data_IF_103729868840
#
_entry.id   IF_103729868840
#
_cell.length_a   1.000
_cell.length_b   1.000
_cell.length_c   1.000
_cell.angle_alpha   90.00
_cell.angle_beta   90.00
_cell.angle_gamma   90.00
#
_symmetry.space_group_name_H-M   'P 1'
#
loop_
_entity.id
_entity.type
_entity.pdbx_description
1 polymer ?
#
# COMPACT_ATOMS: atom_id res chain seq x y z
N UNK A 1 -20.59 1.92 -29.75
CA UNK A 1 -20.93 1.96 -28.64
C UNK A 1 -19.57 2.17 -27.50
N UNK A 2 -18.97 2.61 -26.83
CA UNK A 2 -17.74 3.19 -26.05
C UNK A 2 -18.16 2.38 -24.77
N UNK A 3 -18.10 1.40 -24.14
CA UNK A 3 -18.41 1.48 -22.76
C UNK A 3 -17.51 2.10 -21.68
N UNK A 4 -17.93 3.15 -20.95
CA UNK A 4 -16.38 4.04 -20.53
C UNK A 4 -16.28 3.33 -19.14
N UNK A 5 -15.37 2.86 -18.67
CA UNK A 5 -15.44 2.42 -17.48
C UNK A 5 -14.88 2.53 -15.93
N UNK A 6 -14.73 4.38 -16.40
CA UNK A 6 -14.43 5.35 -15.49
C UNK A 6 -16.05 5.70 -14.61
N UNK A 7 -16.92 5.30 -15.11
CA UNK A 7 -18.47 5.66 -14.85
C UNK A 7 -18.60 4.48 -13.39
N UNK A 8 -18.24 3.14 -13.98
CA UNK A 8 -19.03 2.31 -13.14
C UNK A 8 -18.23 2.09 -12.19
N UNK A 9 -16.81 2.61 -11.34
CA UNK A 9 -16.26 2.68 -10.38
C UNK A 9 -16.74 3.65 -9.66
N UNK A 10 -16.98 4.76 -9.74
CA UNK A 10 -17.78 6.14 -9.11
C UNK A 10 -19.48 5.55 -8.49
N UNK A 11 -19.43 4.61 -9.50
CA UNK A 11 -21.52 4.06 -9.50
C UNK A 11 -21.10 3.09 -8.47
N UNK A 12 -20.51 2.37 -8.30
CA UNK A 12 -20.03 1.23 -7.51
C UNK A 12 -19.26 1.91 -6.41
N UNK A 13 -18.65 2.84 -5.70
CA UNK A 13 -18.13 3.69 -4.91
C UNK A 13 -18.68 4.09 -4.67
N UNK A 14 -19.96 4.66 -4.62
CA UNK A 14 -21.17 5.50 -3.69
C UNK A 14 -22.46 4.18 -3.81
N UNK A 15 -22.27 3.27 -4.67
CA UNK A 15 -23.26 2.54 -3.91
C UNK A 15 -23.10 1.41 -2.54
N UNK A 16 -21.35 1.05 -2.58
CA UNK A 16 -20.95 0.44 -1.60
C UNK A 16 -20.64 1.78 0.02
N UNK A 17 -20.39 3.10 -0.32
CA UNK A 17 -20.57 3.92 0.89
C UNK A 17 -22.40 4.29 1.01
N UNK A 18 -23.27 4.10 0.05
CA UNK A 18 -24.68 3.81 0.65
C UNK A 18 -25.28 2.86 1.48
N UNK A 19 -24.42 1.49 1.18
CA UNK A 19 -25.09 0.08 1.79
C UNK A 19 -24.02 0.47 3.25
N UNK A 20 -22.95 0.97 2.90
CA UNK A 20 -21.98 0.78 4.65
C UNK A 20 -23.09 1.60 5.45
N UNK A 21 -23.91 3.02 5.30
CA UNK A 21 -24.04 3.95 6.20
C UNK A 21 -25.53 3.41 6.89
N UNK A 22 -26.07 2.63 6.10
CA UNK A 22 -27.21 2.03 6.42
C UNK A 22 -27.35 0.66 7.56
N UNK A 23 -26.01 0.52 8.24
CA UNK A 23 -25.54 -0.53 9.06
C UNK A 23 -24.59 -0.58 10.00
N UNK A 24 -24.07 0.69 9.71
CA UNK A 24 -23.04 1.17 11.64
C UNK A 24 -23.38 1.11 12.53
N UNK A 25 -23.50 0.28 13.17
CA UNK A 25 -23.33 0.24 15.02
C UNK A 25 -22.00 -0.04 15.16
N UNK A 26 -21.10 -0.70 14.87
CA UNK A 26 -19.35 -0.98 14.75
C UNK A 26 -18.49 -0.12 14.16
N UNK A 27 -18.23 1.03 14.85
CA UNK A 27 -16.58 1.56 14.91
C UNK A 27 -15.80 1.59 14.43
N UNK A 28 -15.83 0.24 14.60
CA UNK A 28 -14.27 -0.64 14.14
C UNK A 28 -13.99 -1.28 12.21
N UNK A 29 -15.22 -0.95 11.65
CA UNK A 29 -15.39 -0.80 10.58
C UNK A 29 -13.92 0.31 9.47
N UNK A 30 -14.77 1.42 10.16
CA UNK A 30 -13.96 2.76 9.14
C UNK A 30 -12.42 3.15 10.32
N UNK A 31 -11.83 2.07 11.11
CA UNK A 31 -10.66 2.60 11.95
C UNK A 31 -9.31 2.30 11.41
N UNK A 32 -8.59 3.73 11.60
CA UNK A 32 -7.38 3.36 11.03
C UNK A 32 -6.09 3.34 11.97
N UNK A 33 -5.41 2.33 12.63
CA UNK A 33 -4.76 2.35 13.51
C UNK A 33 -3.24 2.52 13.27
N UNK A 34 -2.62 3.44 14.23
CA UNK A 34 -1.34 3.47 13.65
C UNK A 34 -0.63 3.18 14.88
N UNK A 35 1.00 2.93 14.46
CA UNK A 35 1.96 2.44 15.79
C UNK A 35 3.08 2.98 14.67
N UNK A 36 3.75 3.01 15.81
CA UNK A 36 5.44 3.59 15.65
C UNK A 36 6.65 1.94 14.52
N UNK A 37 7.39 2.71 14.27
CA UNK A 37 7.92 1.66 13.56
C UNK A 37 8.79 0.39 14.44
N UNK A 38 9.13 0.79 15.32
CA UNK A 38 10.11 -0.28 16.46
C UNK A 38 9.44 0.68 17.51
N UNK A 39 10.12 -0.25 18.97
CA UNK A 39 9.58 -0.11 20.03
C UNK A 39 10.64 1.29 20.79
N UNK A 40 9.80 2.61 21.31
CA UNK A 40 10.16 3.89 21.74
C UNK A 40 10.97 4.75 20.58
N UNK A 41 10.31 4.25 18.59
CA UNK A 41 10.38 5.34 17.91
C UNK A 41 9.18 6.32 17.78
N UNK A 42 9.60 7.15 17.43
CA UNK A 42 8.53 8.02 17.59
C UNK A 42 7.47 8.06 16.51
N UNK A 43 6.25 8.01 16.26
CA UNK A 43 5.51 8.43 15.22
C UNK A 43 5.67 8.84 14.28
N UNK A 44 6.10 9.40 12.99
CA UNK A 44 5.94 9.61 11.92
C UNK A 44 4.51 9.84 11.02
N UNK A 45 3.76 10.89 10.75
CA UNK A 45 3.01 9.90 9.74
C UNK A 45 2.85 10.78 8.80
N UNK A 46 2.42 9.91 7.24
CA UNK A 46 2.23 11.02 6.50
C UNK A 46 2.06 12.05 6.08
N UNK A 47 2.04 13.49 4.97
CA UNK A 47 2.22 14.66 5.45
C UNK A 47 0.48 14.44 4.82
N UNK A 48 -0.27 15.46 5.90
CA UNK A 48 -1.91 15.67 5.11
C UNK A 48 -2.67 14.33 5.74
N UNK A 49 -2.34 13.87 6.42
CA UNK A 49 -2.63 12.26 6.77
C UNK A 49 -3.96 12.91 7.53
N UNK A 50 -4.28 13.76 9.13
CA UNK A 50 -5.07 14.26 9.56
C UNK A 50 -6.20 14.43 8.25
N UNK A 51 -5.85 15.41 7.31
CA UNK A 51 -7.07 15.93 6.59
C UNK A 51 -7.53 14.60 5.79
N UNK A 52 -6.93 14.15 5.30
CA UNK A 52 -7.03 12.87 4.01
C UNK A 52 -7.62 11.85 5.18
N UNK A 53 -8.08 11.56 6.21
CA UNK A 53 -8.57 11.13 7.09
C UNK A 53 -9.53 11.09 8.36
N UNK A 54 -9.82 12.50 7.95
CA UNK A 54 -11.16 12.74 8.74
C UNK A 54 -12.68 12.56 8.88
N UNK A 55 -12.96 12.27 8.16
CA UNK A 55 -14.15 10.83 8.01
C UNK A 55 -13.53 9.95 8.44
N UNK A 56 -12.52 9.42 9.22
CA UNK A 56 -12.22 8.00 9.35
C UNK A 56 -11.57 7.97 11.18
N UNK A 57 -12.36 7.16 11.36
CA UNK A 57 -11.54 7.04 13.20
C UNK A 57 -10.05 6.51 13.27
N UNK A 58 -9.22 7.79 13.50
CA UNK A 58 -7.53 7.25 13.26
C UNK A 58 -7.45 6.96 14.88
N UNK A 59 -6.81 5.72 15.32
CA UNK A 59 -6.41 5.30 16.58
C UNK A 59 -4.67 5.80 16.76
N UNK A 60 -3.88 6.19 17.31
CA UNK A 60 -2.80 6.38 17.33
C UNK A 60 -2.29 5.84 18.85
N UNK A 61 -1.08 4.65 18.42
CA UNK A 61 -0.78 3.73 19.69
C UNK A 61 0.69 4.20 19.79
N UNK A 62 1.18 4.77 21.18
CA UNK A 62 2.79 4.52 21.43
C UNK A 62 3.32 3.52 21.34
N UNK A 63 2.88 2.76 22.02
CA UNK A 63 3.32 1.10 22.04
C UNK A 63 2.51 0.20 21.03
N UNK A 64 3.39 -0.54 20.42
CA UNK A 64 3.48 -1.76 19.33
C UNK A 64 2.96 -2.53 20.44
N UNK A 65 1.62 -3.42 20.17
CA UNK A 65 1.23 -3.75 20.32
C UNK A 65 1.75 -5.73 20.48
N UNK A 66 2.21 -6.30 21.73
CA UNK A 66 2.69 -7.35 21.98
C UNK A 66 1.78 -8.50 20.99
N UNK A 67 2.47 -8.80 20.13
CA UNK A 67 1.68 -9.91 19.27
C UNK A 67 1.81 -11.09 19.54
N UNK A 68 1.41 -11.49 21.11
CA UNK A 68 1.80 -12.35 21.21
C UNK A 68 1.29 -13.89 20.32
N UNK A 69 1.78 -14.79 21.01
CA UNK A 69 1.59 -16.06 20.15
C UNK A 69 0.16 -16.39 20.44
N UNK A 70 -0.49 -15.47 20.57
CA UNK A 70 -2.57 -15.67 20.31
C UNK A 70 -2.73 -15.50 19.10
N UNK A 71 -2.64 -16.52 18.38
CA UNK A 71 -3.44 -17.17 17.34
C UNK A 71 -4.72 -16.35 17.21
N UNK A 72 -4.68 -15.33 16.64
CA UNK A 72 -5.40 -14.92 15.60
C UNK A 72 -4.95 -14.65 14.40
N UNK A 73 -4.98 -15.72 13.70
CA UNK A 73 -4.54 -15.00 12.08
C UNK A 73 -4.91 -14.50 11.59
N UNK A 74 -4.82 -13.27 10.68
CA UNK A 74 -5.51 -12.45 9.92
C UNK A 74 -6.96 -13.20 9.71
N UNK A 75 -8.07 -12.58 9.85
CA UNK A 75 -8.79 -13.07 9.97
C UNK A 75 -8.98 -13.26 8.14
N UNK A 76 -9.47 -14.71 7.64
CA UNK A 76 -9.58 -14.97 6.31
C UNK A 76 -11.04 -14.59 5.64
N UNK A 77 -10.88 -14.19 4.48
CA UNK A 77 -11.72 -13.56 4.12
C UNK A 77 -13.47 -14.62 4.14
N UNK A 78 -13.29 -15.65 4.79
CA UNK A 78 -14.33 -16.67 5.08
C UNK A 78 -15.08 -15.90 6.43
N UNK A 79 -14.02 -15.59 7.58
CA UNK A 79 -14.32 -15.71 8.79
C UNK A 79 -14.87 -14.20 9.15
N UNK A 80 -14.94 -13.02 8.06
CA UNK A 80 -15.61 -11.66 8.44
C UNK A 80 -16.74 -12.17 7.44
N UNK A 81 -16.98 -12.54 6.19
CA UNK A 81 -18.43 -12.61 6.48
C UNK A 81 -18.83 -13.88 7.05
N UNK A 82 -18.55 -14.32 7.89
CA UNK A 82 -19.56 -14.72 9.67
C UNK A 82 -19.72 -13.77 10.22
N UNK A 83 -19.21 -12.44 10.58
CA UNK A 83 -19.17 -12.10 11.98
C UNK A 83 -19.89 -10.78 11.21
N UNK A 84 -20.30 -10.85 9.86
CA UNK A 84 -21.42 -9.68 9.74
C UNK A 84 -22.55 -10.26 9.71
N UNK A 85 -23.60 -9.64 10.60
CA UNK A 85 -25.15 -9.62 10.59
C UNK A 85 -25.73 -9.37 9.33
N UNK A 86 -25.71 -10.32 8.28
CA UNK A 86 -26.19 -10.05 7.17
C UNK A 86 -27.83 -10.83 6.88
N UNK A 87 -28.70 -10.73 6.41
CA UNK A 87 -29.82 -11.89 5.77
C UNK A 87 -28.94 -12.31 4.93
N UNK A 88 -29.42 -14.02 4.54
CA UNK A 88 -29.11 -14.79 3.72
C UNK A 88 -28.76 -14.63 2.25
N UNK A 89 -29.13 -13.39 1.95
CA UNK A 89 -29.25 -12.85 0.61
C UNK A 89 -28.53 -11.51 0.85
N UNK A 90 -28.21 -10.60 1.20
CA UNK A 90 -27.01 -9.44 1.73
C UNK A 90 -25.30 -10.11 1.68
N UNK A 91 -25.46 -11.52 2.64
CA UNK A 91 -24.31 -12.46 2.64
C UNK A 91 -24.15 -13.04 1.26
N UNK A 92 -25.01 -13.59 0.57
CA UNK A 92 -24.55 -13.75 -1.17
C UNK A 92 -24.41 -12.83 -1.41
N UNK A 93 -25.10 -11.35 -1.74
CA UNK A 93 -24.44 -10.09 -2.49
C UNK A 93 -23.08 -9.73 -2.15
N UNK A 94 -23.02 -9.64 -0.89
CA UNK A 94 -21.77 -9.36 -0.32
C UNK A 94 -20.44 -10.62 -0.95
N UNK A 95 -20.65 -11.31 -0.71
CA UNK A 95 -19.85 -12.82 -1.57
C UNK A 95 -20.03 -12.80 -3.26
N UNK A 96 -21.11 -12.46 -3.74
CA UNK A 96 -21.06 -12.34 -5.00
C UNK A 96 -20.24 -10.85 -5.11
N UNK A 97 -19.95 -10.00 -4.28
CA UNK A 97 -18.87 -8.42 -5.05
C UNK A 97 -18.01 -8.88 -4.67
N UNK A 98 -17.57 -9.89 -5.24
CA UNK A 98 -16.11 -10.75 -5.08
C UNK A 98 -15.43 -9.46 -6.40
N UNK A 99 -14.52 -8.95 -5.69
CA UNK A 99 -14.28 -7.35 -6.58
C UNK A 99 -12.91 -8.59 -6.94
N UNK A 100 -12.36 -8.31 -8.75
CA UNK A 100 -11.51 -8.89 -9.01
C UNK A 100 -10.07 -8.33 -8.26
N UNK A 101 -9.13 -9.24 -8.89
CA UNK A 101 -7.30 -9.00 -8.01
C UNK A 101 -7.13 -7.77 -8.08
N UNK A 102 -7.72 -6.93 -9.55
CA UNK A 102 -7.47 -5.72 -10.14
C UNK A 102 -7.77 -4.67 -8.87
N UNK A 103 -9.32 -4.78 -9.05
CA UNK A 103 -9.70 -3.94 -7.71
C UNK A 103 -9.03 -3.69 -6.51
N UNK A 104 -8.90 -5.40 -6.34
CA UNK A 104 -8.13 -4.94 -4.65
C UNK A 104 -6.69 -4.52 -4.67
N UNK A 105 -6.02 -4.62 -5.77
CA UNK A 105 -4.61 -3.64 -6.10
C UNK A 105 -5.06 -2.21 -6.30
N UNK A 106 -6.07 -1.97 -7.16
CA UNK A 106 -6.09 -0.40 -7.21
C UNK A 106 -6.92 0.21 -5.56
N UNK A 107 -6.85 -0.83 -5.00
CA UNK A 107 -7.78 -0.01 -3.14
C UNK A 107 -6.18 0.08 -2.80
N UNK A 108 -5.39 -0.77 -2.75
CA UNK A 108 -4.10 -1.02 -2.04
C UNK A 108 -3.23 -0.02 -2.58
N UNK A 109 -3.24 0.44 -3.88
CA UNK A 109 -2.34 1.70 -4.54
C UNK A 109 -3.36 2.85 -4.33
N UNK A 110 -4.33 3.22 -4.50
CA UNK A 110 -5.31 3.98 -3.89
C UNK A 110 -4.55 4.52 -2.19
N UNK A 111 -4.84 3.92 -1.65
CA UNK A 111 -4.11 3.96 -0.16
C UNK A 111 -3.64 4.36 0.09
N UNK A 112 -2.14 4.01 -0.94
CA UNK A 112 -0.97 4.01 -0.27
C UNK A 112 -0.64 5.49 -0.95
N UNK A 113 -1.44 5.90 -2.74
CA UNK A 113 -0.81 6.98 -3.14
C UNK A 113 -1.88 8.35 -2.06
N UNK A 114 -2.73 8.09 -2.71
CA UNK A 114 -3.94 9.10 -1.66
C UNK A 114 -3.41 9.50 0.44
N UNK A 115 -3.55 8.27 0.97
CA UNK A 115 -3.48 8.38 2.47
C UNK A 115 -2.44 8.93 2.57
N UNK A 116 -1.42 7.75 2.54
CA UNK A 116 0.00 7.74 2.50
C UNK A 116 1.08 8.63 1.88
N UNK A 117 0.93 9.15 0.50
CA UNK A 117 1.74 9.76 0.02
C UNK A 117 0.82 11.02 -0.16
N UNK A 118 -0.48 11.59 0.06
CA UNK A 118 -1.12 12.76 -0.31
C UNK A 118 -1.09 12.91 -1.52
N UNK A 119 -0.99 12.24 -2.27
CA UNK A 119 -1.15 12.16 -4.18
C UNK A 119 -2.57 12.54 -4.78
N UNK A 120 -3.54 13.61 -5.12
CA UNK A 120 -4.84 13.75 -5.51
C UNK A 120 -4.89 12.70 -6.74
N UNK A 121 -5.15 11.51 -6.38
CA UNK A 121 -5.57 10.79 -7.18
C UNK A 121 -6.65 10.71 -7.96
N UNK A 122 -7.77 11.15 -7.69
CA UNK A 122 -9.26 11.08 -8.19
C UNK A 122 -10.23 12.55 -7.46
N UNK A 123 -9.48 13.17 -7.00
CA UNK A 123 -9.77 14.54 -6.27
C UNK A 123 -8.59 15.34 -6.51
N UNK A 124 -8.59 16.28 -7.70
CA UNK A 124 -7.96 17.66 -7.75
C UNK A 124 -8.94 18.18 -6.87
N UNK A 125 -8.13 18.89 -5.62
CA UNK A 125 -8.63 20.16 -5.00
C UNK A 125 -7.81 20.63 -5.89
N UNK A 126 -7.95 21.91 -6.16
CA UNK A 126 -7.62 23.22 -7.50
C UNK A 126 -6.35 23.81 -6.45
N UNK A 127 -6.46 23.45 -5.00
CA UNK A 127 -5.30 24.30 -4.08
C UNK A 127 -4.47 23.24 -3.52
N UNK A 128 -4.39 22.07 -4.25
CA UNK A 128 -2.95 21.10 -3.35
C UNK A 128 -2.26 21.00 -4.59
N UNK A 129 -1.26 22.19 -5.11
CA UNK A 129 -0.15 21.87 -5.99
C UNK A 129 0.85 21.10 -5.82
N UNK A 130 1.10 19.67 -6.63
CA UNK A 130 1.87 19.37 -6.62
C UNK A 130 3.22 19.74 -7.43
N UNK A 131 4.42 19.84 -7.18
CA UNK A 131 5.51 20.03 -8.44
C UNK A 131 5.22 19.07 -9.40
N UNK A 132 5.16 19.26 -11.02
CA UNK A 132 5.10 18.87 -12.18
C UNK A 132 6.61 18.37 -11.85
N UNK A 133 6.55 16.63 -11.95
CA UNK A 133 8.20 16.52 -12.24
C UNK A 133 8.22 15.35 -11.06
N UNK A 134 7.86 15.03 -9.89
CA UNK A 134 8.32 14.04 -9.29
C UNK A 134 8.26 12.18 -10.06
N UNK A 135 9.16 11.36 -9.48
CA UNK A 135 9.62 10.45 -9.54
C UNK A 135 8.96 9.42 -8.35
N UNK A 136 8.64 8.36 -9.43
CA UNK A 136 7.57 7.49 -8.27
C UNK A 136 8.36 5.80 -8.98
N UNK A 137 8.78 5.27 -8.17
CA UNK A 137 9.27 3.86 -8.16
C UNK A 137 8.47 3.19 -7.52
N UNK A 138 8.06 1.95 -8.33
CA UNK A 138 7.54 0.74 -8.34
C UNK A 138 7.82 -0.79 -7.69
N UNK A 139 8.16 -0.96 -6.62
CA UNK A 139 8.87 -2.50 -6.80
C UNK A 139 7.97 -3.52 -6.08
N UNK A 140 8.65 -4.36 -6.97
CA UNK A 140 7.69 -5.63 -7.43
C UNK A 140 6.36 -5.72 -8.09
N UNK A 141 6.21 -4.22 -8.77
CA UNK A 141 5.16 -4.28 -9.58
C UNK A 141 4.16 -5.01 -10.70
N UNK A 142 5.11 -6.54 -10.40
CA UNK A 142 4.46 -7.47 -11.30
C UNK A 142 3.59 -7.05 -12.89
N UNK A 143 2.40 -7.50 -12.54
CA UNK A 143 1.64 -7.34 -13.48
C UNK A 143 0.54 -6.23 -13.75
N UNK A 144 0.34 -4.88 -12.96
CA UNK A 144 -0.13 -3.74 -12.47
C UNK A 144 -0.05 -2.73 -13.93
N UNK A 145 0.97 -3.15 -14.61
CA UNK A 145 1.06 -2.30 -15.68
C UNK A 145 0.66 -3.19 -17.09
N UNK A 146 -0.14 -4.85 -16.32
CA UNK A 146 -1.65 -5.11 -17.78
C UNK A 146 -2.88 -4.77 -16.86
N UNK A 147 -2.78 -3.96 -15.89
CA UNK A 147 -4.03 -3.33 -15.24
C UNK A 147 -3.90 -2.18 -15.41
N UNK A 148 -4.71 -1.79 -16.52
CA UNK A 148 -4.63 -0.46 -17.28
C UNK A 148 -5.28 0.91 -15.83
N UNK A 149 -6.34 0.10 -15.30
CA UNK A 149 -6.84 1.32 -13.79
C UNK A 149 -5.92 1.22 -12.87
N UNK A 150 -5.05 0.26 -13.00
CA UNK A 150 -3.51 0.62 -12.20
C UNK A 150 -2.72 1.74 -12.46
N UNK A 151 -2.10 1.58 -13.96
CA UNK A 151 -1.26 2.24 -14.96
C UNK A 151 -1.86 3.63 -15.41
N UNK A 152 -3.04 4.09 -15.18
CA UNK A 152 -3.39 5.46 -15.32
C UNK A 152 -3.75 5.68 -14.26
N UNK A 153 -3.62 4.99 -12.72
CA UNK A 153 -4.03 5.51 -11.63
C UNK A 153 -2.66 6.45 -11.16
N UNK A 154 -1.75 5.42 -11.34
CA UNK A 154 -0.15 5.78 -11.37
C UNK A 154 0.52 7.56 -12.18
N UNK A 155 -0.37 7.09 -13.40
CA UNK A 155 -0.05 7.90 -14.14
C UNK A 155 -0.33 9.37 -13.75
N UNK A 156 -1.37 9.65 -13.76
CA UNK A 156 -2.43 10.57 -13.52
C UNK A 156 -1.61 11.98 -12.27
N UNK A 157 -0.79 11.32 -11.46
CA UNK A 157 0.01 12.05 -10.88
C UNK A 157 0.99 12.82 -11.51
N UNK A 158 0.70 13.26 -12.19
CA UNK A 158 2.00 14.13 -12.73
C UNK A 158 3.81 13.40 -12.65
N UNK A 159 3.97 12.09 -12.39
CA UNK A 159 5.00 11.84 -11.43
C UNK A 159 5.71 10.64 -12.99
N UNK A 160 6.90 10.70 -13.09
CA UNK A 160 7.79 10.29 -13.80
C UNK A 160 7.56 8.22 -13.53
N UNK A 161 6.86 7.27 -13.53
CA UNK A 161 6.80 6.34 -12.89
C UNK A 161 8.03 5.07 -13.89
N UNK A 162 8.30 4.50 -12.63
CA UNK A 162 9.03 3.46 -13.06
C UNK A 162 8.78 2.39 -12.28
N UNK A 163 8.15 1.24 -13.04
CA UNK A 163 7.94 -0.01 -12.54
C UNK A 163 9.08 -1.15 -12.74
N UNK A 164 9.46 -1.75 -11.44
CA UNK A 164 10.85 -2.73 -11.77
C UNK A 164 10.17 -4.21 -10.99
N UNK A 165 10.50 -5.29 -11.85
CA UNK A 165 9.89 -6.65 -11.27
C UNK A 165 11.10 -7.49 -12.49
N UNK A 166 10.55 -8.67 -12.06
CA UNK A 166 11.26 -10.06 -12.76
C UNK A 166 10.75 -10.49 -14.01
N UNK A 167 9.03 -9.74 -14.36
CA UNK A 167 8.53 -9.89 -15.46
C UNK A 167 8.62 -10.24 -17.01
N UNK A 168 9.43 -10.82 -17.61
CA UNK A 168 10.05 -11.05 -19.00
C UNK A 168 8.67 -10.84 -20.16
N UNK A 169 7.46 -11.22 -19.88
CA UNK A 169 6.57 -10.65 -20.47
C UNK A 169 5.86 -9.32 -20.53
N UNK A 170 6.43 -8.68 -20.72
CA UNK A 170 6.15 -7.02 -20.63
C UNK A 170 5.85 -6.62 -22.39
N UNK A 171 6.50 -6.76 -23.01
CA UNK A 171 6.56 -7.26 -24.56
C UNK A 171 5.37 -7.00 -25.31
N UNK A 172 4.24 -7.26 -24.83
CA UNK A 172 2.96 -7.51 -25.55
C UNK A 172 1.79 -5.59 -25.09
N UNK A 173 2.53 -5.31 -24.46
CA UNK A 173 2.11 -3.77 -24.23
C UNK A 173 2.69 -2.78 -24.42
N UNK A 174 2.07 -2.53 -25.66
CA UNK A 174 2.89 -1.31 -26.75
C UNK A 174 2.56 0.21 -26.43
N UNK A 175 1.04 0.77 -24.94
CA UNK A 175 0.54 1.54 -24.71
C UNK A 175 0.95 1.98 -23.29
N UNK A 176 1.60 1.73 -22.06
CA UNK A 176 2.20 1.74 -20.91
C UNK A 176 2.19 3.26 -20.31
N UNK A 177 1.99 3.93 -19.88
CA UNK A 177 2.15 4.93 -19.04
C UNK A 177 3.38 5.49 -18.31
N UNK A 178 3.58 4.03 -17.95
CA UNK A 178 4.72 3.42 -16.87
C UNK A 178 6.14 3.21 -17.79
N UNK A 179 7.43 3.25 -16.90
CA UNK A 179 8.20 3.36 -17.51
C UNK A 179 8.82 1.81 -17.05
N UNK A 180 9.50 0.66 -17.44
CA UNK A 180 10.04 -0.46 -16.79
C UNK A 180 11.39 -0.73 -17.03
N UNK A 181 11.58 -1.32 -15.88
CA UNK A 181 12.60 -1.88 -15.40
C UNK A 181 12.63 -3.22 -15.10
N UNK A 182 13.44 -4.22 -16.28
CA UNK A 182 13.22 -5.46 -15.55
C UNK A 182 14.75 -6.19 -14.55
N UNK A 183 14.25 -6.10 -13.41
CA UNK A 183 15.12 -6.41 -12.29
C UNK A 183 14.53 -7.42 -11.01
N UNK A 184 15.86 -8.64 -10.80
CA UNK A 184 15.30 -9.39 -10.16
C UNK A 184 15.24 -8.98 -8.80
N UNK A 185 14.70 -8.39 -8.03
CA UNK A 185 14.42 -8.06 -6.80
C UNK A 185 14.66 -8.84 -5.75
N UNK A 186 14.61 -10.07 -6.13
CA UNK A 186 14.91 -11.12 -4.82
C UNK A 186 16.37 -11.77 -5.27
N UNK A 187 16.91 -12.13 -6.55
CA UNK A 187 18.48 -12.65 -6.19
C UNK A 187 18.94 -11.23 -6.38
N UNK A 188 18.69 -10.33 -6.82
CA UNK A 188 20.16 -9.04 -7.37
C UNK A 188 19.20 -7.84 -6.96
N UNK A 189 19.84 -7.55 -5.16
CA UNK A 189 19.38 -6.38 -4.92
C UNK A 189 19.74 -5.24 -4.99
N UNK A 190 20.12 -4.86 -6.04
CA UNK A 190 20.47 -3.69 -6.73
C UNK A 190 19.74 -3.25 -7.58
N UNK A 191 19.00 -1.85 -7.71
CA UNK A 191 18.31 -1.11 -8.05
C UNK A 191 18.69 -0.42 -9.81
N UNK A 192 18.59 -1.07 -10.74
CA UNK A 192 20.00 -0.03 -11.68
C UNK A 192 19.27 1.70 -11.89
N UNK A 193 19.04 2.21 -10.99
CA UNK A 193 18.47 3.83 -10.72
C UNK A 193 19.50 4.35 -9.92
N UNK A 194 20.26 5.76 -10.19
CA UNK A 194 20.81 6.45 -9.59
C UNK A 194 20.75 6.41 -7.67
N UNK A 195 21.49 6.82 -7.24
CA UNK A 195 21.07 7.43 -5.98
C UNK A 195 20.01 9.01 -5.88
N UNK A 196 19.16 8.72 -4.40
CA UNK A 196 18.75 9.62 -4.24
C UNK A 196 17.53 10.26 -6.03
N UNK A 197 17.52 9.50 -6.35
CA UNK A 197 16.27 9.64 -7.48
C UNK A 197 14.69 10.05 -7.40
N UNK A 198 14.18 9.02 -6.27
CA UNK A 198 12.82 9.04 -6.17
C UNK A 198 12.24 10.06 -4.96
N UNK A 199 11.14 10.50 -5.46
CA UNK A 199 10.14 11.05 -4.57
C UNK A 199 9.62 10.04 -3.72
N UNK A 200 8.97 9.04 -4.41
CA UNK A 200 8.16 8.31 -4.27
C UNK A 200 8.39 6.76 -4.29
N UNK A 201 8.84 5.96 -3.13
CA UNK A 201 8.79 4.64 -3.39
C UNK A 201 7.52 3.77 -2.82
N UNK A 202 6.83 2.85 -3.95
CA UNK A 202 6.14 1.90 -3.81
C UNK A 202 6.53 0.32 -3.81
N UNK A 203 5.75 -0.22 -2.51
CA UNK A 203 5.87 -1.53 -3.04
C UNK A 203 4.63 -2.44 -2.33
N UNK A 204 3.78 -2.69 -3.31
CA UNK A 204 2.65 -3.55 -2.95
C UNK A 204 2.43 -5.11 -3.32
N UNK A 205 2.73 -5.63 -1.92
CA UNK A 205 2.42 -7.05 -2.12
C UNK A 205 3.62 -7.93 -3.12
N UNK A 206 4.62 -7.49 -2.37
CA UNK A 206 5.77 -7.58 -2.90
C UNK A 206 7.10 -8.53 -1.62
N UNK A 207 6.87 -8.15 -0.39
CA UNK A 207 8.06 -8.17 0.06
C UNK A 207 7.59 -9.47 1.14
N UNK A 208 6.38 -10.08 0.90
CA UNK A 208 6.67 -11.68 1.81
C UNK A 208 7.34 -12.76 0.72
N UNK A 209 7.78 -12.19 -0.46
CA UNK A 209 8.37 -13.33 -1.26
C UNK A 209 10.18 -12.85 -0.81
N UNK A 210 10.20 -11.60 -0.25
CA UNK A 210 12.30 -11.49 0.26
C UNK A 210 11.77 -12.43 1.40
N UNK A 211 10.76 -12.34 2.12
CA UNK A 211 10.86 -13.36 3.46
C UNK A 211 10.64 -14.88 3.11
N UNK A 212 9.98 -14.96 2.02
CA UNK A 212 10.09 -16.49 1.95
C UNK A 212 11.31 -16.97 1.56
N UNK A 213 12.35 -16.07 0.64
CA UNK A 213 13.37 -16.82 -0.22
C UNK A 213 14.56 -17.36 0.50
N UNK A 214 14.98 -18.13 -0.13
CA UNK A 214 16.14 -19.15 0.47
C UNK A 214 16.92 -18.47 1.36
N UNK A 215 17.94 -18.63 1.63
CA UNK A 215 18.77 -17.83 2.78
C UNK A 215 18.72 -17.14 3.52
N UNK A 216 19.53 -16.32 4.72
CA UNK A 216 19.07 -15.41 5.33
C UNK A 216 18.38 -14.50 5.47
N UNK A 217 16.87 -14.46 5.63
CA UNK A 217 16.00 -13.24 5.97
C UNK A 217 16.24 -12.23 5.70
N UNK A 218 16.67 -11.95 7.19
CA UNK A 218 17.01 -10.49 7.77
C UNK A 218 18.13 -9.66 6.91
N UNK A 219 19.50 -10.54 6.23
CA UNK A 219 20.35 -10.06 5.30
C UNK A 219 19.43 -9.70 3.74
N UNK A 220 18.54 -10.52 3.28
CA UNK A 220 18.00 -10.14 2.27
C UNK A 220 16.99 -9.19 2.03
N UNK A 221 16.30 -8.94 3.20
CA UNK A 221 15.12 -7.58 3.76
C UNK A 221 16.00 -6.62 4.05
N UNK A 222 16.95 -6.65 4.56
CA UNK A 222 17.78 -5.14 4.98
C UNK A 222 19.01 -5.07 3.53
N UNK A 223 19.03 -5.66 2.55
CA UNK A 223 19.54 -5.43 1.19
C UNK A 223 19.02 -4.56 0.56
N UNK A 224 17.73 -4.97 0.50
CA UNK A 224 16.18 -4.69 -0.27
C UNK A 224 16.23 -3.01 0.34
N UNK A 225 15.75 -3.11 1.49
CA UNK A 225 15.74 -1.97 2.12
C UNK A 225 16.82 -0.54 2.19
N UNK A 226 18.22 -1.50 2.33
CA UNK A 226 18.81 -0.47 1.70
C UNK A 226 18.98 0.17 0.37
N UNK A 227 18.48 -0.79 -0.57
CA UNK A 227 17.98 0.07 -2.11
C UNK A 227 16.69 1.07 -1.77
N UNK A 228 15.64 0.72 -1.34
CA UNK A 228 14.32 1.53 -0.61
C UNK A 228 15.18 2.54 -0.41
N UNK A 229 16.09 2.65 0.92
CA UNK A 229 16.40 4.07 1.34
C UNK A 229 18.02 4.51 0.06
N UNK A 230 18.29 4.22 -0.54
CA UNK A 230 19.33 4.85 -1.67
C UNK A 230 18.75 5.39 -2.69
N UNK A 231 17.47 4.57 -3.02
CA UNK A 231 16.57 5.14 -3.85
C UNK A 231 16.01 6.61 -3.46
N UNK A 232 15.25 6.97 -2.41
CA UNK A 232 14.76 8.27 -1.85
C UNK A 232 15.17 9.45 -1.66
N UNK A 233 15.45 10.08 -1.97
CA UNK A 233 15.94 11.58 -1.59
C UNK A 233 15.66 12.12 -0.78
N UNK A 234 16.34 13.07 -0.26
CA UNK A 234 16.12 13.80 0.72
C UNK A 234 14.47 14.60 0.94
N UNK A 235 13.71 13.45 2.00
CA UNK A 235 12.35 14.49 2.00
C UNK A 235 11.54 13.67 1.33
N UNK A 236 12.18 12.43 0.76
CA UNK A 236 10.94 11.51 -0.13
C UNK A 236 10.27 10.53 0.93
N UNK A 237 9.42 9.79 0.57
CA UNK A 237 8.53 8.73 0.93
C UNK A 237 8.76 7.73 0.54
N UNK A 238 8.74 6.18 1.49
CA UNK A 238 8.22 5.05 0.67
C UNK A 238 6.80 4.06 1.72
N UNK A 239 6.14 3.89 0.88
CA UNK A 239 5.38 2.85 1.55
C UNK A 239 5.55 1.41 1.21
N UNK A 240 5.18 0.42 2.42
CA UNK A 240 5.78 -0.79 1.92
C UNK A 240 4.40 -2.03 1.87
N UNK A 241 3.25 -1.95 1.59
CA UNK A 241 2.44 -3.12 1.56
C UNK A 241 2.92 -4.63 1.49
N UNK A 242 2.44 -5.55 2.78
CA UNK A 242 2.51 -6.73 1.86
C UNK A 242 1.98 -7.87 3.02
N UNK A 243 2.22 -9.50 2.66
CA UNK A 243 1.71 -9.91 3.14
C UNK A 243 1.82 -10.84 4.36
N UNK A 244 2.40 -10.42 5.89
CA UNK A 244 3.36 -11.20 6.75
C UNK A 244 2.49 -12.24 7.34
N UNK A 245 2.97 -13.29 7.22
CA UNK A 245 2.92 -14.56 8.00
C UNK A 245 2.93 -14.56 9.44
N UNK A 246 3.87 -13.59 10.23
CA UNK A 246 3.44 -13.60 11.47
C UNK A 246 3.71 -11.97 12.02
N UNK A 247 3.76 -11.55 13.47
CA UNK A 247 4.42 -10.39 13.64
C UNK A 247 5.66 -9.92 13.59
N UNK A 248 6.31 -11.14 13.59
CA UNK A 248 7.52 -11.03 13.44
C UNK A 248 8.05 -10.73 12.36
N UNK A 249 7.47 -11.16 11.41
CA UNK A 249 7.60 -10.20 10.02
C UNK A 249 7.72 -9.04 9.87
N UNK A 250 6.64 -8.12 10.56
CA UNK A 250 6.19 -6.75 10.55
C UNK A 250 7.54 -6.44 11.03
N UNK A 251 8.00 -7.12 12.39
CA UNK A 251 8.63 -6.03 13.21
C UNK A 251 10.09 -6.35 12.59
N UNK A 252 10.54 -7.33 11.90
CA UNK A 252 11.98 -7.67 10.87
C UNK A 252 12.16 -6.60 10.35
N UNK A 253 10.85 -5.96 8.93
CA UNK A 253 11.05 -5.15 8.10
C UNK A 253 11.37 -3.76 8.66
N UNK A 254 10.49 -3.37 9.31
CA UNK A 254 10.03 -2.14 10.48
C UNK A 254 11.49 -1.94 11.22
N UNK A 255 11.95 -2.83 11.78
CA UNK A 255 13.60 -2.96 12.46
C UNK A 255 14.69 -2.76 11.42
N UNK A 256 14.50 -3.40 10.18
CA UNK A 256 15.84 -3.15 9.83
C UNK A 256 15.31 -2.02 8.47
N UNK A 257 14.14 -1.29 8.21
CA UNK A 257 14.08 -0.16 8.19
C UNK A 257 14.69 0.97 8.86
N UNK A 258 14.22 1.18 10.13
CA UNK A 258 15.59 1.73 10.77
C UNK A 258 16.38 1.89 10.82
N UNK A 259 17.25 0.50 10.56
CA UNK A 259 18.99 0.38 10.52
C UNK A 259 19.48 0.76 9.05
N UNK A 260 18.71 0.52 8.16
CA UNK A 260 19.50 1.05 6.59
C UNK A 260 19.88 2.41 6.74
N UNK A 261 19.04 3.44 7.22
CA UNK A 261 19.17 5.01 7.13
C UNK A 261 18.84 5.54 8.51
N UNK A 262 19.66 6.35 8.47
CA UNK A 262 19.74 7.20 10.21
C UNK A 262 18.36 8.36 10.21
N UNK A 263 18.47 8.61 9.02
CA UNK A 263 17.39 9.69 8.79
C UNK A 263 16.26 8.79 8.11
N UNK A 264 15.86 7.79 8.16
CA UNK A 264 14.51 6.94 7.82
C UNK A 264 13.42 6.95 9.41
N UNK A 265 12.24 7.84 9.16
CA UNK A 265 11.95 7.77 10.25
C UNK A 265 9.72 7.63 9.45
N UNK A 266 8.89 7.13 10.26
CA UNK A 266 7.76 6.76 10.16
C UNK A 266 6.83 5.98 11.10
N UNK A 267 5.87 5.24 10.23
CA UNK A 267 4.75 4.50 11.12
C UNK A 267 4.43 3.01 10.46
N UNK A 268 3.94 2.42 10.92
CA UNK A 268 3.09 1.00 10.81
C UNK A 268 1.26 1.91 10.45
N UNK A 269 1.00 1.59 9.35
CA UNK A 269 -0.36 1.99 9.50
C UNK A 269 -1.34 0.33 9.19
N UNK A 270 -2.27 0.06 9.85
CA UNK A 270 -3.02 -0.80 9.96
C UNK A 270 -4.59 -0.32 9.53
N UNK A 271 -5.09 -0.78 8.16
CA UNK A 271 -6.04 -0.21 8.11
C UNK A 271 -7.21 -1.29 7.09
N UNK A 272 -8.41 -1.11 7.03
CA UNK A 272 -9.46 -2.25 5.93
C UNK A 272 -9.50 -1.38 4.64
N UNK A 273 -8.48 -1.08 3.99
CA UNK A 273 -9.17 -0.48 2.29
C UNK A 273 -10.24 -0.93 1.93
N UNK A 274 -10.43 -2.16 1.96
CA UNK A 274 -11.53 -2.49 1.73
C UNK A 274 -13.00 -3.30 2.49
N UNK A 275 -13.64 -2.63 2.49
CA UNK A 275 -14.82 -3.32 3.78
C UNK A 275 -15.08 -4.16 3.90
N UNK A 276 -14.84 -5.49 2.64
CA UNK A 276 -15.25 -6.53 2.30
C UNK A 276 -13.84 -7.94 2.44
N UNK A 277 -12.75 -6.73 3.01
CA UNK A 277 -11.62 -7.64 3.45
C UNK A 277 -11.05 -7.55 4.62
N UNK A 278 -10.17 -8.09 5.31
CA UNK A 278 -9.25 -8.21 6.12
C UNK A 278 -8.24 -6.69 6.30
N UNK A 279 -7.77 -6.95 7.69
CA UNK A 279 -6.90 -5.63 7.73
C UNK A 279 -5.74 -5.95 6.59
N UNK A 280 -5.25 -5.03 6.35
CA UNK A 280 -3.74 -4.32 5.61
C UNK A 280 -3.00 -3.72 6.27
N UNK A 281 -1.65 -4.21 6.31
CA UNK A 281 -0.37 -3.72 6.61
C UNK A 281 0.69 -2.73 5.64
N UNK A 282 0.61 -1.20 5.97
CA UNK A 282 1.34 -0.52 5.27
C UNK A 282 2.39 -0.17 6.11
N UNK A 283 3.79 -0.12 5.49
CA UNK A 283 4.81 0.37 6.35
C UNK A 283 4.59 1.78 5.68
N UNK A 284 5.05 2.79 6.81
CA UNK A 284 5.28 4.34 5.98
C UNK A 284 6.46 4.54 6.29
N UNK A 285 7.54 5.03 5.50
CA UNK A 285 8.41 6.17 5.76
C UNK A 285 8.98 7.01 4.94
N UNK A 286 9.47 8.06 5.58
CA UNK A 286 9.84 9.24 4.85
C UNK A 286 11.29 9.84 5.31
N UNK A 287 12.40 9.89 4.56
CA UNK A 287 13.67 10.23 4.54
C UNK A 287 13.70 11.67 4.93
N UNK A 288 13.88 12.00 6.48
CA UNK A 288 14.13 13.91 6.75
C UNK A 288 15.26 14.26 6.12
N UNK A 289 15.95 14.97 6.24
CA UNK A 289 16.85 16.20 5.73
C UNK A 289 17.84 16.22 6.76
#
# INVERSE_FOLDING_TARGET
>A
MFHNPTVDLLVFERALLRIAGKHTQSSDFDSICVYPLTCGSPVCLPIGFKHLTQEKFVRLYEVIPEFGNTVKRPTRRAEVAGQLIFSSKDRLNFLRRHLSREYIQVALYRFALETCFGLPVYHQDPKLFFSSGNVLVDLGAGDVNSNPTVGTLLSRSHTLVIGADLYHHWSCLLSSPINRLTCDLVQQQTIPLRNECADFVVSISFIQWLIASPGDKSTIVNAFLSEVARLLRSGGQCVLQFYPQSGADINLVCHQLTCVHPHLSGCRIVSRPLLNRGLKVFIYARRTD
#
